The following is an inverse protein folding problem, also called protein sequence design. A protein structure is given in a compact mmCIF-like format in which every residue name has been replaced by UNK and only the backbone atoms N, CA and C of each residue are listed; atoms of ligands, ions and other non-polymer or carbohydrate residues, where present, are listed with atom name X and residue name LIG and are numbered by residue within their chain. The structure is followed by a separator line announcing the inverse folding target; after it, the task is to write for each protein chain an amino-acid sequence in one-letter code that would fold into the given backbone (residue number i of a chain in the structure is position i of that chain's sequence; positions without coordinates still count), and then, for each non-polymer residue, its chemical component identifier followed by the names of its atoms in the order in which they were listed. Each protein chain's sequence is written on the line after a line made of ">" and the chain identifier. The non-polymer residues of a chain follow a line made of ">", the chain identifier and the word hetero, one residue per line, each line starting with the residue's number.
data_IF_076217880028
#
_entry.id   IF_076217880028
#
_cell.length_a   1.000
_cell.length_b   1.000
_cell.length_c   1.000
_cell.angle_alpha   90.00
_cell.angle_beta   90.00
_cell.angle_gamma   90.00
#
_symmetry.space_group_name_H-M   'P 1'
#
loop_
_entity.id
_entity.type
_entity.pdbx_description
1 polymer ?
#
# COMPACT_ATOMS: atom_id res chain seq x y z
N UNK A 1 29.60 -10.44 15.98
CA UNK A 1 28.13 -9.71 14.87
C UNK A 1 27.94 -8.98 15.89
N UNK A 2 28.03 -7.30 14.46
CA UNK A 2 27.68 -6.11 15.15
C UNK A 2 26.40 -5.92 14.75
N UNK A 3 24.94 -5.41 15.69
CA UNK A 3 23.94 -5.00 14.83
C UNK A 3 23.88 -3.10 15.46
N UNK A 4 24.09 -3.03 14.30
CA UNK A 4 23.97 -1.34 14.26
C UNK A 4 22.69 -0.48 14.33
N UNK A 5 21.74 -1.03 14.68
CA UNK A 5 20.66 -0.23 14.43
C UNK A 5 19.95 0.01 15.75
N UNK A 6 20.04 -0.65 16.67
CA UNK A 6 19.71 -0.20 17.99
C UNK A 6 20.76 -1.08 18.89
N UNK A 7 20.93 -0.58 20.32
CA UNK A 7 22.48 -0.90 21.22
C UNK A 7 21.34 -2.17 22.15
N UNK A 8 20.46 -1.89 22.26
CA UNK A 8 19.38 -2.74 23.31
C UNK A 8 18.97 -3.88 22.46
N UNK A 9 18.83 -4.31 21.37
CA UNK A 9 18.71 -5.27 20.37
C UNK A 9 20.17 -6.01 20.41
N UNK A 10 21.41 -5.11 20.09
CA UNK A 10 22.49 -5.69 20.23
C UNK A 10 23.42 -6.38 21.31
N UNK A 11 22.63 -5.75 22.46
CA UNK A 11 22.33 -6.29 23.90
C UNK A 11 21.91 -7.40 24.12
N UNK A 12 20.32 -8.04 23.62
CA UNK A 12 19.78 -8.67 23.78
C UNK A 12 20.21 -9.84 22.79
N UNK A 13 20.75 -9.91 21.90
CA UNK A 13 21.41 -10.77 21.10
C UNK A 13 22.45 -11.54 21.83
N UNK A 14 23.31 -10.43 22.41
CA UNK A 14 24.54 -10.92 23.35
C UNK A 14 24.25 -11.32 24.39
N UNK A 15 23.91 -11.31 25.59
CA UNK A 15 23.16 -11.42 26.71
C UNK A 15 22.25 -12.60 26.44
N UNK A 16 21.74 -12.81 25.45
CA UNK A 16 19.96 -13.83 25.88
C UNK A 16 20.39 -14.86 24.52
N UNK A 17 20.65 -14.42 23.12
CA UNK A 17 20.64 -15.34 21.85
C UNK A 17 21.81 -16.06 22.30
N UNK A 18 22.95 -15.45 22.31
CA UNK A 18 24.40 -16.48 21.99
C UNK A 18 24.76 -17.05 23.86
N UNK A 19 23.93 -16.76 24.62
CA UNK A 19 23.62 -17.50 26.39
C UNK A 19 22.41 -18.07 26.19
N UNK A 20 22.17 -19.20 25.47
CA UNK A 20 21.04 -20.06 25.29
C UNK A 20 20.15 -20.41 26.87
N UNK A 21 21.33 -20.05 27.98
CA UNK A 21 20.34 -20.79 29.21
C UNK A 21 19.46 -19.68 29.97
N UNK A 22 20.12 -18.43 29.76
CA UNK A 22 18.95 -16.84 30.00
C UNK A 22 17.51 -17.18 29.81
N UNK A 23 17.14 -17.63 28.15
CA UNK A 23 15.74 -17.79 28.03
C UNK A 23 15.55 -19.32 28.29
N UNK A 24 15.83 -20.20 28.38
CA UNK A 24 14.82 -21.53 28.84
C UNK A 24 14.28 -21.46 29.76
N UNK A 25 13.89 -20.34 30.85
CA UNK A 25 12.93 -21.07 31.93
C UNK A 25 11.58 -19.37 31.46
N UNK A 26 11.93 -18.66 30.89
CA UNK A 26 10.89 -17.80 30.61
C UNK A 26 9.96 -18.29 29.59
N UNK A 27 8.75 -18.30 29.84
CA UNK A 27 7.50 -18.99 28.80
C UNK A 27 7.03 -18.16 27.85
N UNK A 28 7.09 -16.66 28.15
CA UNK A 28 6.04 -16.01 27.54
C UNK A 28 6.62 -14.52 27.54
N UNK A 29 6.65 -13.79 26.56
CA UNK A 29 6.95 -12.15 26.54
C UNK A 29 6.85 -11.78 27.55
N UNK A 30 5.98 -11.22 28.25
CA UNK A 30 5.36 -10.77 29.45
C UNK A 30 6.11 -10.80 30.78
N UNK A 31 6.28 -12.28 31.18
CA UNK A 31 7.52 -12.73 31.57
C UNK A 31 9.24 -12.24 31.54
N UNK A 32 8.93 -11.84 30.26
CA UNK A 32 10.58 -11.98 30.05
C UNK A 32 10.85 -9.68 30.21
N UNK A 33 9.24 -9.18 30.02
CA UNK A 33 9.59 -7.81 30.18
C UNK A 33 9.49 -7.74 31.77
N UNK A 34 8.80 -8.45 32.29
CA UNK A 34 8.96 -8.33 33.80
C UNK A 34 10.18 -8.87 34.67
N UNK A 35 11.00 -9.75 34.30
CA UNK A 35 12.53 -10.21 34.41
C UNK A 35 13.69 -9.31 34.12
N UNK A 36 13.05 -8.56 32.86
CA UNK A 36 14.71 -7.28 32.31
C UNK A 36 14.10 -5.93 32.91
N UNK A 37 13.11 -5.89 33.19
CA UNK A 37 12.21 -4.40 33.80
C UNK A 37 13.20 -4.37 35.48
N UNK A 38 13.12 -5.29 36.16
CA UNK A 38 13.75 -5.55 37.47
C UNK A 38 15.02 -5.50 37.29
N UNK A 39 16.03 -6.11 36.18
CA UNK A 39 17.30 -5.74 36.05
C UNK A 39 17.47 -4.10 35.21
N UNK A 40 16.85 -3.19 35.27
CA UNK A 40 16.53 -1.75 34.60
C UNK A 40 16.99 -1.69 33.42
N UNK A 41 16.69 -2.61 32.66
CA UNK A 41 16.70 -2.93 30.98
C UNK A 41 15.14 -2.66 30.44
N UNK A 42 15.30 -1.96 29.87
CA UNK A 42 13.92 -2.05 28.70
C UNK A 42 14.80 -2.80 27.19
N UNK A 43 13.38 -3.67 27.10
CA UNK A 43 13.72 -4.40 25.42
C UNK A 43 12.30 -4.66 24.93
N UNK A 44 11.23 -3.95 25.42
CA UNK A 44 10.37 -3.72 24.47
C UNK A 44 10.11 -2.52 23.23
N UNK A 45 10.57 -3.53 22.62
CA UNK A 45 11.00 -3.18 21.08
C UNK A 45 10.37 -4.26 20.29
N UNK A 46 10.21 -4.02 18.89
CA UNK A 46 9.39 -4.75 17.77
C UNK A 46 10.78 -5.93 17.24
N UNK A 47 11.61 -5.20 17.12
CA UNK A 47 12.83 -6.21 16.99
C UNK A 47 13.03 -7.39 18.04
N UNK A 48 13.17 -6.65 18.92
CA UNK A 48 13.54 -7.97 20.24
C UNK A 48 12.11 -8.69 20.34
N UNK A 49 11.20 -8.60 20.02
CA UNK A 49 9.74 -9.15 20.50
C UNK A 49 9.74 -10.12 19.05
N UNK A 50 10.26 -9.89 17.93
CA UNK A 50 10.08 -10.79 17.02
C UNK A 50 11.46 -12.00 17.28
N UNK A 51 12.44 -11.38 17.79
CA UNK A 51 13.76 -12.50 17.82
C UNK A 51 13.46 -13.68 19.43
N UNK A 52 12.72 -12.95 20.09
CA UNK A 52 12.29 -13.73 21.10
C UNK A 52 11.91 -14.15 20.64
N UNK A 53 10.98 -14.58 20.14
CA UNK A 53 9.66 -15.37 19.78
C UNK A 53 9.92 -16.60 18.28
N UNK A 54 10.45 -15.78 17.49
CA UNK A 54 11.82 -17.35 16.70
C UNK A 54 12.45 -17.96 17.52
N UNK A 55 13.08 -17.16 18.69
CA UNK A 55 13.56 -18.21 19.59
C UNK A 55 13.02 -19.54 20.17
N UNK A 56 11.89 -18.68 20.36
CA UNK A 56 10.77 -20.00 21.57
C UNK A 56 10.41 -20.89 20.43
N UNK A 57 9.81 -20.05 19.15
CA UNK A 57 9.72 -21.02 18.17
C UNK A 57 10.49 -22.47 18.15
N UNK A 58 12.36 -22.12 17.80
CA UNK A 58 13.09 -22.72 17.59
C UNK A 58 13.38 -23.88 18.67
N UNK A 59 12.88 -23.40 19.80
CA UNK A 59 13.05 -24.18 20.47
C UNK A 59 12.00 -24.78 21.14
N UNK A 60 10.99 -24.73 20.87
CA UNK A 60 9.81 -25.77 21.46
C UNK A 60 10.22 -26.48 19.90
N UNK A 61 10.46 -25.95 18.93
CA UNK A 61 10.78 -27.07 17.77
C UNK A 61 11.33 -28.27 17.66
N UNK A 62 12.72 -28.05 18.71
CA UNK A 62 13.42 -28.84 19.43
C UNK A 62 13.29 -29.91 20.36
N UNK A 63 12.34 -28.90 21.22
CA UNK A 63 11.71 -29.77 21.95
C UNK A 63 10.89 -30.70 21.90
N UNK A 64 10.33 -31.05 20.49
CA UNK A 64 9.39 -31.65 20.05
C UNK A 64 10.30 -32.60 19.24
N UNK A 65 11.13 -32.28 18.61
CA UNK A 65 11.46 -33.04 17.73
C UNK A 65 13.65 -33.30 18.05
N UNK A 66 13.57 -34.26 18.89
CA UNK A 66 15.52 -34.01 19.74
C UNK A 66 15.86 -34.85 18.83
N UNK A 67 15.61 -35.73 18.69
CA UNK A 67 16.80 -36.68 17.87
C UNK A 67 16.83 -35.89 16.36
N UNK A 68 16.39 -34.56 15.79
CA UNK A 68 16.52 -34.32 14.83
C UNK A 68 17.61 -33.13 14.98
N UNK A 69 18.54 -32.75 15.98
CA UNK A 69 19.58 -31.55 16.53
C UNK A 69 20.33 -31.90 15.79
N UNK A 70 20.89 -33.31 15.72
CA UNK A 70 22.42 -34.01 15.21
C UNK A 70 21.88 -33.41 13.48
N UNK A 71 21.27 -33.99 12.82
CA UNK A 71 20.84 -33.97 11.69
C UNK A 71 20.62 -32.67 11.16
N UNK A 72 19.98 -31.85 11.77
CA UNK A 72 19.89 -30.45 11.44
C UNK A 72 21.22 -29.35 12.15
N UNK A 73 21.95 -29.67 12.65
CA UNK A 73 23.96 -28.87 12.80
C UNK A 73 24.30 -29.59 11.72
N UNK A 74 24.34 -30.60 11.66
CA UNK A 74 25.05 -31.56 10.01
C UNK A 74 24.82 -30.56 8.96
N UNK A 75 23.10 -30.77 8.60
CA UNK A 75 22.81 -29.57 7.25
C UNK A 75 23.33 -27.96 7.32
N UNK A 76 23.09 -27.77 8.36
CA UNK A 76 23.31 -26.27 8.09
C UNK A 76 25.51 -25.88 8.30
N UNK A 77 25.82 -26.96 9.05
CA UNK A 77 27.18 -26.77 8.94
C UNK A 77 28.28 -27.11 7.35
N UNK A 78 27.57 -28.39 7.10
CA UNK A 78 28.35 -28.59 5.65
C UNK A 78 27.55 -28.48 4.16
N UNK A 79 25.85 -28.29 4.24
CA UNK A 79 25.27 -28.08 3.39
C UNK A 79 24.47 -26.78 2.86
N UNK A 80 24.47 -25.65 3.95
CA UNK A 80 24.08 -24.42 3.81
C UNK A 80 25.15 -23.47 3.81
N UNK A 81 25.15 -22.60 2.35
CA UNK A 81 26.36 -21.92 2.04
C UNK A 81 25.97 -20.62 2.38
N UNK A 82 26.14 -19.84 2.61
CA UNK A 82 25.61 -18.35 2.83
C UNK A 82 26.84 -17.76 2.00
N UNK A 83 26.14 -16.66 1.20
CA UNK A 83 26.63 -15.79 0.28
C UNK A 83 26.58 -14.75 1.12
N UNK A 84 28.43 -14.04 1.24
CA UNK A 84 28.70 -12.95 1.68
C UNK A 84 29.15 -11.63 0.30
N UNK A 85 28.06 -11.20 0.35
CA UNK A 85 28.27 -9.82 -0.30
C UNK A 85 29.28 -8.54 0.34
N UNK A 86 30.18 -7.97 -0.09
CA UNK A 86 30.27 -7.08 0.48
C UNK A 86 30.21 -5.97 -0.74
N UNK A 87 29.58 -5.63 -0.67
CA UNK A 87 29.58 -4.47 -2.05
C UNK A 87 30.54 -3.14 -1.46
N UNK A 88 31.76 -2.47 -2.22
CA UNK A 88 32.22 -1.40 -2.09
C UNK A 88 31.44 -0.18 -2.79
N UNK A 89 31.56 1.19 -2.41
CA UNK A 89 31.09 2.36 -2.50
C UNK A 89 29.78 2.33 -3.38
N UNK A 90 28.89 1.73 -2.32
CA UNK A 90 27.37 1.36 -2.84
C UNK A 90 26.89 2.15 -1.91
N UNK A 91 25.63 2.97 -1.61
CA UNK A 91 25.17 3.57 -0.48
C UNK A 91 24.11 2.16 -0.57
N UNK A 92 23.54 2.24 1.18
CA UNK A 92 23.07 1.37 1.33
C UNK A 92 21.48 1.28 0.75
N UNK A 93 20.67 2.19 0.39
CA UNK A 93 19.29 2.68 -0.58
C UNK A 93 19.56 1.79 -1.93
N UNK A 94 20.85 2.20 -2.34
CA UNK A 94 21.31 1.73 -4.14
C UNK A 94 21.49 -0.09 -3.65
N UNK A 95 21.83 -0.59 -2.47
CA UNK A 95 22.35 -1.93 -2.21
C UNK A 95 20.64 -2.61 -1.84
N UNK A 96 19.85 -1.90 -1.02
CA UNK A 96 18.51 -2.78 -1.49
C UNK A 96 17.47 -2.89 -2.40
N UNK A 97 17.63 -1.67 -3.38
CA UNK A 97 17.57 -1.62 -4.13
C UNK A 97 17.71 -2.92 -5.66
N UNK A 98 19.47 -2.87 -5.38
CA UNK A 98 19.99 -3.74 -6.46
C UNK A 98 19.38 -5.06 -5.62
N UNK A 99 19.39 -5.55 -4.79
CA UNK A 99 19.04 -6.61 -3.76
C UNK A 99 17.65 -7.53 -4.26
N UNK A 100 16.66 -6.28 -4.30
CA UNK A 100 15.28 -6.36 -4.44
C UNK A 100 14.55 -6.16 -5.95
N UNK A 101 15.62 -5.20 -6.49
CA UNK A 101 15.22 -4.65 -8.36
C UNK A 101 14.93 -5.98 -8.87
N UNK A 102 15.55 -7.29 -8.74
CA UNK A 102 15.13 -8.94 -9.78
C UNK A 102 13.93 -9.42 -8.82
N UNK A 103 13.45 -8.51 -7.62
CA UNK A 103 12.24 -9.87 -7.30
C UNK A 103 10.91 -9.06 -7.61
N UNK A 104 10.94 -7.81 -8.17
CA UNK A 104 9.33 -7.83 -8.43
C UNK A 104 9.45 -6.44 -8.15
N UNK A 105 9.56 -5.52 -9.34
CA UNK A 105 9.66 -4.18 -9.27
C UNK A 105 8.24 -3.88 -8.37
N UNK A 106 8.61 -2.61 -7.48
CA UNK A 106 7.64 -2.48 -7.01
C UNK A 106 6.80 -0.93 -8.01
N UNK A 107 5.42 -2.27 -8.22
CA UNK A 107 4.22 -1.13 -9.12
C UNK A 107 3.73 0.22 -8.89
N UNK A 108 3.29 0.74 -9.70
CA UNK A 108 3.25 2.54 -9.28
C UNK A 108 1.84 2.44 -8.37
N UNK A 109 1.05 1.41 -8.49
CA UNK A 109 -0.03 1.37 -7.65
C UNK A 109 0.39 1.57 -6.06
N UNK A 110 1.65 0.51 -5.82
CA UNK A 110 1.80 0.22 -4.36
C UNK A 110 3.05 1.62 -3.91
N UNK A 111 3.77 1.88 -5.00
CA UNK A 111 3.63 3.52 -4.55
C UNK A 111 3.13 4.77 -4.43
N UNK A 112 2.28 5.05 -5.31
CA UNK A 112 1.18 5.60 -4.85
C UNK A 112 0.36 5.48 -3.45
N UNK A 113 0.31 4.23 -3.42
CA UNK A 113 -0.76 3.58 -2.14
C UNK A 113 0.49 3.93 -0.87
N UNK A 114 1.83 3.91 -1.03
CA UNK A 114 2.71 3.90 0.06
C UNK A 114 2.65 5.36 0.14
N UNK A 115 2.90 6.65 -0.68
CA UNK A 115 2.52 7.66 -0.65
C UNK A 115 1.36 8.46 0.38
N UNK A 116 0.18 7.98 -0.35
CA UNK A 116 -1.20 8.14 0.54
C UNK A 116 -0.77 7.70 2.08
N UNK A 117 -0.70 6.37 2.22
CA UNK A 117 -0.98 6.27 3.43
C UNK A 117 0.22 6.71 4.55
N UNK A 118 1.36 7.32 4.13
CA UNK A 118 2.29 7.74 4.91
C UNK A 118 2.26 9.26 4.75
N UNK A 119 1.80 9.84 4.08
CA UNK A 119 1.97 11.47 3.53
C UNK A 119 0.38 12.18 4.27
N UNK A 120 -0.36 11.65 4.03
CA UNK A 120 -1.62 12.07 4.29
C UNK A 120 -1.93 11.82 5.84
N UNK A 121 -0.89 10.59 6.28
CA UNK A 121 -1.46 10.49 7.87
C UNK A 121 -0.87 11.44 8.48
N UNK A 122 0.41 12.02 8.39
CA UNK A 122 1.08 12.76 8.92
C UNK A 122 0.56 14.00 8.90
N UNK A 123 0.05 14.51 7.28
CA UNK A 123 -0.61 15.61 7.24
C UNK A 123 -1.92 16.09 7.98
N UNK A 124 -2.48 15.21 8.31
CA UNK A 124 -4.05 15.46 9.05
C UNK A 124 -3.89 15.46 10.22
N UNK A 125 -2.47 14.55 11.08
CA UNK A 125 -2.40 14.58 12.37
C UNK A 125 -1.64 15.85 13.10
N UNK A 126 -0.82 16.35 11.79
CA UNK A 126 -0.02 17.49 12.06
C UNK A 126 1.10 17.56 13.50
N UNK A 127 1.75 18.55 13.83
CA UNK A 127 2.33 18.45 14.71
C UNK A 127 1.73 18.61 16.00
N UNK A 128 2.03 17.82 17.00
CA UNK A 128 1.89 17.78 18.38
C UNK A 128 3.06 17.49 19.42
N UNK A 129 2.96 18.20 20.33
CA UNK A 129 3.87 18.55 21.51
C UNK A 129 4.61 17.08 21.88
N UNK A 130 3.72 16.11 22.11
CA UNK A 130 3.77 14.72 22.80
C UNK A 130 4.58 14.11 21.14
N UNK A 131 5.61 13.50 21.17
CA UNK A 131 6.10 12.66 20.18
C UNK A 131 5.29 11.19 20.16
N UNK A 132 5.10 11.08 20.78
CA UNK A 132 4.83 9.40 21.01
C UNK A 132 3.53 9.51 20.93
N UNK A 133 2.68 10.26 21.40
CA UNK A 133 1.38 10.42 20.91
C UNK A 133 1.05 10.59 19.92
N UNK A 134 1.87 11.50 18.81
CA UNK A 134 1.74 11.59 17.74
C UNK A 134 1.91 11.00 16.77
N UNK A 135 3.10 9.86 16.94
CA UNK A 135 3.15 8.86 16.28
C UNK A 135 2.20 7.55 16.21
N UNK A 136 1.63 7.14 17.28
CA UNK A 136 0.47 6.76 18.08
C UNK A 136 -1.03 6.82 16.65
N UNK A 137 -1.39 8.15 16.99
CA UNK A 137 -2.05 8.81 16.06
C UNK A 137 -1.84 8.58 14.63
N UNK A 138 -0.49 9.13 13.84
CA UNK A 138 0.14 8.98 12.56
C UNK A 138 0.02 7.28 12.20
N UNK A 139 0.11 6.10 12.56
CA UNK A 139 0.26 5.18 12.98
C UNK A 139 -1.92 4.24 12.65
N UNK A 140 -2.08 4.67 13.55
CA UNK A 140 -4.18 4.52 13.60
C UNK A 140 -4.44 5.07 12.18
N UNK A 141 -3.99 5.94 12.10
CA UNK A 141 -4.59 6.92 10.94
C UNK A 141 -4.03 6.43 9.46
N UNK A 142 -2.36 5.73 9.50
CA UNK A 142 -2.53 5.16 8.35
C UNK A 142 -2.52 3.67 8.13
N UNK A 143 -3.21 3.06 9.17
CA UNK A 143 -4.21 1.76 9.38
C UNK A 143 -5.62 1.95 8.59
N UNK A 144 -5.82 2.71 8.79
CA UNK A 144 -7.76 3.50 8.72
C UNK A 144 -7.33 3.56 6.82
N UNK A 145 -6.09 4.33 6.55
CA UNK A 145 -6.36 4.65 5.27
C UNK A 145 -5.72 3.18 4.97
N UNK A 146 -5.07 2.78 4.44
CA UNK A 146 -4.39 1.03 4.42
C UNK A 146 -5.84 0.53 4.39
N UNK A 147 -6.43 -0.15 4.98
CA UNK A 147 -7.91 -0.61 4.83
C UNK A 147 -9.04 -0.04 4.30
N UNK A 148 -8.93 1.19 3.87
CA UNK A 148 -10.07 2.01 2.98
C UNK A 148 -9.47 2.09 1.56
N UNK A 149 -8.53 1.63 1.70
CA UNK A 149 -7.56 1.74 0.33
C UNK A 149 -7.41 -0.26 -0.52
N UNK A 150 -7.50 -0.92 0.77
CA UNK A 150 -7.79 -2.19 0.49
C UNK A 150 -9.23 -2.31 -0.24
N UNK A 151 -9.99 -2.22 0.85
CA UNK A 151 -11.64 -1.97 -0.15
C UNK A 151 -12.00 -1.46 -1.33
N UNK A 152 -11.33 -0.13 -1.55
CA UNK A 152 -11.06 0.36 -3.03
C UNK A 152 -10.55 -0.85 -4.02
N UNK A 153 -9.67 -1.35 -3.46
CA UNK A 153 -8.50 -2.07 -4.13
C UNK A 153 -9.25 -3.49 -5.01
N UNK A 154 -10.45 -3.94 -3.63
CA UNK A 154 -11.00 -5.05 -3.77
C UNK A 154 -12.11 -4.96 -4.48
N UNK A 155 -13.22 -3.52 -4.44
CA UNK A 155 -14.17 -3.21 -5.11
C UNK A 155 -13.31 -3.43 -6.55
N UNK A 156 -12.97 -2.90 -7.05
CA UNK A 156 -12.00 -2.75 -8.66
C UNK A 156 -11.09 -4.52 -9.14
N UNK A 157 -11.32 -5.51 -8.10
CA UNK A 157 -10.94 -6.49 -8.81
C UNK A 157 -12.22 -7.23 -9.55
N UNK A 158 -13.33 -6.47 -9.67
CA UNK A 158 -14.55 -7.26 -10.22
C UNK A 158 -14.12 -7.05 -11.84
N UNK A 159 -14.47 -7.97 -12.29
CA UNK A 159 -13.74 -7.26 -14.19
C UNK A 159 -15.37 -6.56 -14.55
N UNK A 160 -16.41 -6.90 -14.17
CA UNK A 160 -17.47 -6.03 -15.21
C UNK A 160 -17.10 -4.79 -14.70
N UNK A 161 -17.25 -4.53 -13.70
CA UNK A 161 -16.49 -2.92 -13.00
C UNK A 161 -15.28 -2.70 -13.93
N UNK A 162 -14.14 -3.16 -14.16
CA UNK A 162 -12.88 -2.64 -14.81
C UNK A 162 -13.45 -2.67 -16.41
N UNK A 163 -14.17 -3.39 -16.77
CA UNK A 163 -14.54 -3.39 -18.30
C UNK A 163 -15.37 -2.44 -18.34
N UNK A 164 -16.29 -1.91 -17.48
CA UNK A 164 -17.41 -1.22 -17.44
C UNK A 164 -16.70 0.66 -17.59
N UNK A 165 -15.56 1.27 -16.88
CA UNK A 165 -14.82 2.04 -16.51
C UNK A 165 -14.04 2.17 -17.80
N UNK A 166 -13.34 0.74 -18.86
CA UNK A 166 -12.29 0.83 -19.15
C UNK A 166 -12.41 1.97 -20.80
N UNK A 167 -13.58 2.70 -21.11
CA UNK A 167 -14.04 3.14 -21.77
C UNK A 167 -13.44 4.32 -21.58
N UNK A 168 -13.11 5.10 -20.58
CA UNK A 168 -12.52 6.20 -20.12
C UNK A 168 -11.05 5.92 -19.38
N UNK A 169 -11.17 5.05 -19.05
CA UNK A 169 -9.24 4.97 -18.06
C UNK A 169 -8.15 4.64 -19.10
N UNK A 170 -8.74 4.07 -20.56
CA UNK A 170 -8.05 4.12 -21.55
C UNK A 170 -7.38 5.50 -22.42
N UNK A 171 -8.11 6.11 -21.59
CA UNK A 171 -8.04 7.83 -21.87
C UNK A 171 -6.74 8.39 -21.38
N UNK A 172 -6.79 7.85 -20.24
CA UNK A 172 -5.36 7.48 -19.57
C UNK A 172 -4.22 7.17 -19.93
N UNK A 173 -2.89 8.16 -19.98
CA UNK A 173 -1.72 7.98 -20.50
C UNK A 173 -1.00 7.49 -19.18
N UNK A 174 0.23 6.25 -19.42
CA UNK A 174 1.44 6.46 -19.10
C UNK A 174 2.14 6.78 -19.58
N UNK A 175 3.56 7.33 -18.97
CA UNK A 175 4.39 8.23 -19.52
C UNK A 175 5.72 6.64 -20.22
N UNK A 176 6.18 6.85 -21.45
CA UNK A 176 6.67 5.69 -21.75
C UNK A 176 8.70 6.10 -21.40
N UNK A 177 8.59 7.01 -20.46
CA UNK A 177 9.97 6.93 -20.61
C UNK A 177 10.19 6.48 -18.55
N UNK A 178 9.19 6.50 -17.87
CA UNK A 178 8.89 6.01 -16.51
C UNK A 178 9.61 4.57 -16.41
N UNK A 179 10.36 4.22 -15.65
CA UNK A 179 10.59 2.57 -14.96
C UNK A 179 9.68 1.95 -14.32
N UNK A 180 8.77 2.94 -14.06
CA UNK A 180 7.79 2.40 -12.83
C UNK A 180 6.39 1.78 -14.06
N UNK A 181 6.08 0.59 -13.55
CA UNK A 181 4.59 0.02 -14.29
C UNK A 181 3.83 0.17 -13.42
N UNK A 182 2.73 0.26 -14.20
CA UNK A 182 0.94 0.46 -13.81
C UNK A 182 0.36 -0.64 -13.96
N UNK A 183 0.26 -2.13 -13.47
CA UNK A 183 -0.25 -3.18 -13.41
C UNK A 183 -1.68 -3.34 -13.21
N UNK A 184 -2.97 -3.58 -13.93
CA UNK A 184 -3.87 -3.25 -13.46
C UNK A 184 -4.89 -4.33 -13.23
N UNK A 185 -4.05 -5.66 -13.70
CA UNK A 185 -4.05 -7.00 -13.15
C UNK A 185 -3.97 -7.31 -11.87
N UNK A 186 -2.49 -6.87 -11.50
CA UNK A 186 -2.20 -6.92 -10.06
C UNK A 186 -2.61 -6.44 -9.36
N UNK A 187 -2.92 -4.84 -9.59
CA UNK A 187 -3.10 -3.94 -9.05
C UNK A 187 -4.39 -3.13 -9.59
N UNK A 188 -5.80 -3.35 -9.65
CA UNK A 188 -6.90 -3.09 -9.83
C UNK A 188 -7.58 -1.59 -9.64
N UNK A 189 -6.60 -1.20 -8.47
CA UNK A 189 -6.97 0.18 -7.71
C UNK A 189 -6.59 1.21 -8.74
N UNK A 190 -5.23 0.67 -10.04
CA UNK A 190 -4.86 1.42 -10.81
C UNK A 190 -6.06 2.27 -11.57
N UNK A 191 -7.35 1.49 -11.71
CA UNK A 191 -8.29 1.74 -12.65
C UNK A 191 -9.25 3.31 -11.89
N UNK A 192 -8.66 3.31 -10.95
CA UNK A 192 -9.31 4.26 -9.81
C UNK A 192 -8.56 5.71 -10.29
N UNK A 193 -6.89 5.31 -9.86
CA UNK A 193 -6.06 6.23 -10.50
C UNK A 193 -6.11 7.00 -11.46
N UNK A 194 -6.07 5.88 -12.71
CA UNK A 194 -6.27 6.25 -13.88
C UNK A 194 -7.66 7.54 -14.39
N UNK A 195 -8.69 7.29 -13.39
CA UNK A 195 -10.00 8.21 -13.77
C UNK A 195 -9.52 9.43 -12.63
N UNK A 196 -8.84 9.36 -11.79
CA UNK A 196 -8.34 10.28 -10.45
C UNK A 196 -7.50 11.47 -11.18
N UNK A 197 -6.52 11.05 -12.81
CA UNK A 197 -5.39 12.03 -12.73
C UNK A 197 -6.86 12.30 -14.31
N UNK A 198 -7.17 11.94 -14.88
CA UNK A 198 -8.36 12.18 -15.74
C UNK A 198 -9.36 13.22 -15.43
N UNK A 199 -9.73 12.99 -14.17
CA UNK A 199 -11.06 14.09 -13.29
C UNK A 199 -10.08 15.55 -12.67
N UNK A 200 -8.71 15.36 -12.57
CA UNK A 200 -7.83 16.56 -11.75
C UNK A 200 -6.69 16.60 -12.24
N UNK A 201 -6.45 16.09 -13.64
CA UNK A 201 -5.01 16.48 -13.64
C UNK A 201 -5.24 16.61 -15.01
N UNK A 202 -4.31 16.00 -16.04
CA UNK A 202 -3.90 16.30 -17.53
C UNK A 202 -3.98 14.73 -18.02
N UNK A 203 -4.64 13.36 -17.09
CA UNK A 203 -5.04 12.45 -17.78
C UNK A 203 -3.94 11.41 -17.94
N UNK A 204 -2.23 12.08 -17.00
CA UNK A 204 -0.93 11.43 -17.06
C UNK A 204 -1.07 10.89 -16.03
N UNK A 205 -0.75 9.11 -15.83
CA UNK A 205 -0.59 8.48 -14.47
C UNK A 205 0.69 8.11 -14.14
N UNK A 206 1.18 9.66 -13.50
CA UNK A 206 2.71 9.19 -12.86
C UNK A 206 2.70 9.52 -11.59
N UNK A 207 3.65 9.39 -10.76
CA UNK A 207 3.93 9.75 -9.70
C UNK A 207 4.24 10.87 -9.48
N UNK A 208 5.00 11.79 -9.67
CA UNK A 208 5.54 13.02 -9.63
C UNK A 208 3.74 14.13 -9.33
N UNK A 209 2.52 13.28 -10.39
CA UNK A 209 1.10 14.10 -9.81
C UNK A 209 0.50 13.91 -8.93
N UNK A 210 1.02 12.37 -8.02
CA UNK A 210 0.76 11.77 -6.91
C UNK A 210 1.19 12.77 -5.60
N UNK A 211 2.95 12.46 -6.04
CA UNK A 211 3.14 13.47 -5.23
C UNK A 211 2.90 15.06 -4.56
N UNK A 212 2.73 15.48 -5.76
CA UNK A 212 1.94 16.79 -5.19
C UNK A 212 0.38 16.80 -4.94
N UNK A 213 0.14 16.07 -5.31
CA UNK A 213 -1.14 15.86 -4.98
C UNK A 213 -1.42 15.38 -3.54
N UNK A 214 -1.20 14.56 -2.95
CA UNK A 214 -1.36 13.84 -1.73
C UNK A 214 -0.87 14.86 -0.80
N UNK A 215 -0.18 16.15 -0.73
CA UNK A 215 0.17 17.28 0.08
C UNK A 215 -1.45 18.36 0.14
N UNK A 216 -1.96 18.06 -1.17
CA UNK A 216 -3.46 19.40 -0.87
C UNK A 216 -3.93 18.62 0.37
N UNK A 217 -4.80 19.74 0.59
CA UNK A 217 -5.74 19.86 1.11
C UNK A 217 -6.98 19.11 0.72
N UNK A 218 -7.79 18.34 1.34
CA UNK A 218 -8.91 17.56 0.77
C UNK A 218 -8.86 16.30 -0.34
N UNK A 219 -7.34 16.20 -0.54
CA UNK A 219 -7.18 14.63 -1.68
C UNK A 219 -7.91 13.74 -1.56
N UNK A 220 -7.90 13.34 -0.27
CA UNK A 220 -8.58 11.91 0.34
C UNK A 220 -9.87 12.13 0.08
N UNK A 221 -10.47 12.84 0.79
CA UNK A 221 -11.80 12.93 0.24
C UNK A 221 -12.33 13.18 -1.30
N UNK A 222 -11.72 13.83 -1.65
CA UNK A 222 -11.64 14.15 -3.28
C UNK A 222 -11.46 12.77 -3.73
N UNK A 223 -10.18 11.64 -4.10
CA UNK A 223 -10.03 10.33 -3.97
C UNK A 223 -11.47 9.27 -3.23
N UNK A 224 -11.85 9.67 -2.11
CA UNK A 224 -13.55 8.67 -1.48
C UNK A 224 -14.38 9.21 -2.56
N UNK A 225 -14.98 10.57 -3.00
CA UNK A 225 -16.23 10.83 -3.29
C UNK A 225 -16.02 10.54 -4.55
N UNK A 226 -14.60 10.01 -5.65
CA UNK A 226 -14.69 9.66 -6.79
C UNK A 226 -15.04 8.53 -6.91
N UNK A 227 -14.94 7.62 -5.87
CA UNK A 227 -15.00 6.39 -5.63
C UNK A 227 -16.09 5.86 -5.53
N UNK A 228 -17.31 6.55 -5.02
CA UNK A 228 -18.41 6.80 -4.33
C UNK A 228 -19.36 7.04 -5.45
N UNK A 229 -18.48 7.86 -6.41
CA UNK A 229 -19.01 8.04 -7.55
C UNK A 229 -19.70 7.08 -8.37
N UNK A 230 -18.19 6.32 -8.91
CA UNK A 230 -18.20 5.12 -9.42
C UNK A 230 -19.25 4.11 -9.06
N UNK A 231 -18.80 4.07 -7.57
CA UNK A 231 -20.02 2.79 -7.04
C UNK A 231 -21.41 3.39 -7.55
N UNK A 232 -21.96 4.58 -6.98
CA UNK A 232 -23.41 5.12 -7.55
C UNK A 232 -23.73 4.67 -9.00
N UNK A 233 -22.94 5.27 -9.84
CA UNK A 233 -23.09 4.42 -10.97
C UNK A 233 -22.93 3.79 -11.64
N UNK A 234 -22.29 2.70 -11.30
CA UNK A 234 -22.20 1.35 -11.13
C UNK A 234 -23.61 0.33 -10.53
N UNK A 235 -24.16 0.86 -9.14
CA UNK A 235 -25.65 0.56 -8.88
C UNK A 235 -26.95 0.68 -9.10
N UNK A 236 -26.45 2.35 -9.84
CA UNK A 236 -28.12 2.49 -10.62
C UNK A 236 -27.84 2.47 -11.88
N UNK A 237 -28.90 1.18 -12.15
CA UNK A 237 -29.25 0.56 -13.38
C UNK A 237 -29.42 1.88 -14.51
N UNK A 238 -29.96 2.56 -14.30
CA UNK A 238 -30.84 3.58 -15.36
C UNK A 238 -29.20 4.38 -15.15
N UNK A 239 -28.46 4.90 -14.75
CA UNK A 239 -27.18 5.63 -14.52
C UNK A 239 -26.43 5.13 -15.14
N UNK A 240 -26.14 3.53 -15.17
CA UNK A 240 -25.05 2.58 -15.50
C UNK A 240 -25.59 2.25 -17.14
N UNK A 241 -26.43 2.42 -17.79
CA UNK A 241 -26.82 2.23 -19.29
C UNK A 241 -26.92 3.35 -20.12
N UNK A 242 -27.45 4.74 -19.38
CA UNK A 242 -27.27 6.21 -20.30
C UNK A 242 -25.46 6.52 -20.25
N UNK A 243 -25.00 6.20 -18.99
CA UNK A 243 -23.17 6.54 -19.43
C UNK A 243 -22.23 5.81 -19.89
N UNK A 244 -22.94 4.63 -20.19
CA UNK A 244 -22.38 3.40 -20.95
C UNK A 244 -22.74 3.72 -22.36
N UNK A 245 -23.88 4.21 -22.58
CA UNK A 245 -24.94 4.32 -23.82
C UNK A 245 -24.31 6.00 -24.58
N UNK A 246 -23.93 7.10 -23.73
CA UNK A 246 -23.46 8.32 -23.95
C UNK A 246 -21.68 8.12 -24.56
N UNK A 247 -21.15 7.59 -23.78
CA UNK A 247 -20.05 7.32 -23.79
C UNK A 247 -19.58 6.35 -25.28
N UNK A 248 -20.35 5.50 -25.79
CA UNK A 248 -20.49 4.69 -26.63
C UNK A 248 -20.94 5.51 -28.21
N UNK A 249 -22.23 5.96 -27.92
CA UNK A 249 -23.10 6.32 -29.03
C UNK A 249 -22.44 7.58 -29.66
N UNK A 250 -22.07 8.37 -28.63
CA UNK A 250 -21.36 10.01 -29.14
C UNK A 250 -20.76 9.45 -29.41
N UNK A 251 -19.69 8.58 -29.96
CA UNK A 251 -18.43 8.26 -30.56
C UNK A 251 -18.93 7.40 -32.31
N UNK A 252 -20.42 7.09 -32.38
CA UNK A 252 -20.28 6.65 -33.67
C UNK A 252 -21.02 7.45 -34.46
N UNK A 253 -21.96 8.31 -33.87
CA UNK A 253 -23.14 8.99 -34.28
C UNK A 253 -23.01 10.49 -35.14
N UNK A 254 -21.76 11.17 -33.95
CA UNK A 254 -21.76 12.57 -33.84
C UNK A 254 -20.30 13.26 -34.29
N UNK A 255 -20.34 13.17 -35.77
CA UNK A 255 -19.31 14.34 -36.26
C UNK A 255 -19.25 15.70 -35.90
N UNK A 256 -20.47 15.59 -35.26
CA UNK A 256 -20.51 17.57 -34.87
C UNK A 256 -20.56 18.22 -33.15
N UNK A 257 -20.75 16.61 -32.69
CA UNK A 257 -20.96 17.21 -31.47
C UNK A 257 -19.49 16.65 -30.45
N UNK A 258 -18.55 17.04 -29.28
CA UNK A 258 -17.74 16.94 -28.97
C UNK A 258 -17.76 15.72 -28.21
N UNK A 259 -17.58 14.79 -28.10
CA UNK A 259 -17.64 13.34 -26.92
C UNK A 259 -17.44 13.91 -25.45
N UNK A 260 -18.39 13.66 -24.80
CA UNK A 260 -18.26 14.41 -23.06
C UNK A 260 -17.07 13.21 -22.50
N UNK A 261 -16.12 13.76 -22.24
CA UNK A 261 -14.42 13.78 -22.00
C UNK A 261 -15.40 12.93 -20.12
N UNK A 262 -14.57 12.26 -19.61
CA UNK A 262 -14.70 11.74 -18.18
C UNK A 262 -15.22 13.13 -17.06
N UNK A 263 -13.78 13.84 -17.18
CA UNK A 263 -13.81 15.06 -16.64
C UNK A 263 -15.38 16.06 -16.69
N UNK A 264 -15.74 16.10 -17.92
CA UNK A 264 -16.85 16.97 -17.97
C UNK A 264 -18.11 16.06 -17.70
N UNK A 265 -18.15 15.12 -17.63
CA UNK A 265 -19.11 13.91 -16.92
C UNK A 265 -19.43 14.00 -15.24
N UNK A 266 -17.69 13.93 -15.04
CA UNK A 266 -17.79 14.08 -13.36
C UNK A 266 -18.42 15.27 -13.45
N UNK A 267 -18.00 16.30 -13.65
CA UNK A 267 -18.52 17.78 -13.55
C UNK A 267 -19.23 18.10 -13.19
N UNK A 268 -20.66 17.52 -14.41
CA UNK A 268 -21.83 17.46 -14.55
C UNK A 268 -22.44 17.43 -13.66
N UNK A 269 -21.98 15.62 -12.76
CA UNK A 269 -22.53 14.73 -11.98
C UNK A 269 -22.31 15.39 -10.63
N UNK A 270 -21.41 15.96 -10.19
CA UNK A 270 -20.89 17.23 -9.01
C UNK A 270 -22.09 18.43 -8.89
N UNK A 271 -22.22 18.76 -10.40
CA UNK A 271 -23.67 19.61 -10.22
C UNK A 271 -24.58 19.96 -10.45
N UNK A 272 -25.66 18.68 -10.94
CA UNK A 272 -26.64 18.71 -11.14
C UNK A 272 -27.46 17.38 -10.29
N UNK A 273 -28.67 17.43 -9.49
CA UNK A 273 -29.23 16.41 -8.84
C UNK A 273 -29.40 15.32 -9.83
N UNK A 274 -29.21 14.32 -9.55
CA UNK A 274 -29.29 12.67 -10.16
C UNK A 274 -30.45 12.75 -11.06
N UNK A 275 -31.74 13.49 -10.57
CA UNK A 275 -33.20 13.52 -11.69
C UNK A 275 -32.34 14.44 -13.15
N UNK A 276 -31.84 15.67 -12.72
CA UNK A 276 -31.38 16.46 -13.82
C UNK A 276 -30.22 16.33 -14.99
N UNK A 277 -29.44 15.23 -13.78
CA UNK A 277 -28.55 14.75 -14.58
C UNK A 277 -28.66 13.13 -15.58
N UNK A 278 -29.95 12.55 -15.26
CA UNK A 278 -30.13 11.63 -16.01
C UNK A 278 -30.78 12.18 -17.51
N UNK A 279 -31.71 13.29 -17.35
CA UNK A 279 -32.08 14.33 -17.75
C UNK A 279 -31.35 14.67 -18.93
N UNK A 280 -30.07 15.55 -18.62
CA UNK A 280 -29.22 16.19 -19.54
C UNK A 280 -28.16 14.63 -20.05
N UNK A 281 -28.12 13.65 -19.66
CA UNK A 281 -27.64 12.12 -20.51
C UNK A 281 -29.09 12.07 -21.57
N UNK A 282 -30.24 12.14 -21.10
CA UNK A 282 -30.79 11.67 -22.49
C UNK A 282 -31.04 12.22 -23.29
N UNK A 283 -30.91 14.00 -23.35
CA UNK A 283 -31.15 14.80 -24.49
C UNK A 283 -29.33 14.36 -25.27
N UNK A 284 -28.28 14.51 -24.71
CA UNK A 284 -27.36 13.78 -25.40
C UNK A 284 -26.97 12.77 -26.24
N UNK A 285 -28.32 11.98 -25.65
CA UNK A 285 -28.77 10.16 -26.82
C UNK A 285 -29.80 10.77 -27.88
N UNK A 286 -30.67 11.71 -27.15
CA UNK A 286 -31.64 11.74 -28.26
C UNK A 286 -31.44 12.50 -29.68
#
# INVERSE_FOLDING_TARGET
>A
MQYNVRKETEEFLKEYIFKPNELKNIQNWEQFLENTSIKGKDYDYQDVFYLFNAYKAIQTWFETYPNSVTAMKDKILNHVKLIVNLPKNIEEQELFENLNGKRVPLDGADLIRALIITRVAKKEIGDIDDSIKQNVLINERRVKIGLMLDRINHWWADENKKNYFHQFTKESKVPDEESISFNDVTYPINHLYKLYVLAYGEGVLDMEFFEKKVIEDGFLDELQLLQRTMENWCNDKELYHLILFTSIYAREKIKEEPVLSFKELLHQWKKLYRKDFIRFLKKRIA
#
